data_IF_368667522377
#
_entry.id   IF_368667522377
#
_cell.length_a   1.000
_cell.length_b   1.000
_cell.length_c   1.000
_cell.angle_alpha   90.00
_cell.angle_beta   90.00
_cell.angle_gamma   90.00
#
_symmetry.space_group_name_H-M   'P 1'
#
loop_
_entity.id
_entity.type
_entity.pdbx_description
1 polymer ?
#
# COMPACT_ATOMS: atom_id res chain seq x y z
N UNK A 1 -31.11 16.92 -38.84
CA UNK A 1 -30.57 15.43 -38.17
C UNK A 1 -30.83 15.16 -36.89
N UNK A 2 -31.24 14.11 -36.55
CA UNK A 2 -32.00 13.45 -35.65
C UNK A 2 -30.81 13.71 -34.10
N UNK A 3 -31.12 14.28 -33.31
CA UNK A 3 -30.32 14.59 -31.81
C UNK A 3 -29.67 12.82 -31.15
N UNK A 4 -28.73 12.98 -31.19
CA UNK A 4 -27.81 11.96 -30.37
C UNK A 4 -27.60 12.36 -28.90
N UNK A 5 -28.07 12.54 -28.28
CA UNK A 5 -27.92 12.90 -26.67
C UNK A 5 -26.93 11.01 -26.08
N UNK A 6 -26.01 10.65 -26.46
CA UNK A 6 -25.60 9.24 -25.91
C UNK A 6 -24.87 10.22 -24.56
N UNK A 7 -25.75 10.58 -23.73
CA UNK A 7 -25.19 10.94 -22.15
C UNK A 7 -25.07 10.28 -21.53
N UNK A 8 -23.69 9.07 -21.56
CA UNK A 8 -23.65 7.81 -20.75
C UNK A 8 -23.33 8.06 -19.38
N UNK A 9 -24.29 8.18 -18.85
CA UNK A 9 -24.29 8.40 -17.52
C UNK A 9 -24.02 6.76 -16.29
N UNK A 10 -22.65 6.64 -16.50
CA UNK A 10 -21.81 5.56 -15.60
C UNK A 10 -22.70 5.63 -14.58
N UNK A 11 -23.14 4.45 -13.72
CA UNK A 11 -23.87 4.16 -12.60
C UNK A 11 -23.24 4.91 -11.87
N UNK A 12 -23.68 5.33 -10.39
CA UNK A 12 -22.68 5.33 -9.22
C UNK A 12 -22.13 4.25 -9.10
N UNK A 13 -22.34 2.89 -9.12
CA UNK A 13 -21.39 1.79 -8.84
C UNK A 13 -20.73 1.84 -9.47
N UNK A 14 -20.81 1.60 -11.06
CA UNK A 14 -19.79 1.34 -11.91
C UNK A 14 -18.84 2.14 -11.84
N UNK A 15 -19.18 3.46 -11.34
CA UNK A 15 -17.91 5.08 -11.56
C UNK A 15 -17.14 4.67 -10.39
N UNK A 16 -17.78 3.79 -8.97
CA UNK A 16 -16.88 3.55 -8.02
C UNK A 16 -15.78 2.42 -8.24
N UNK A 17 -16.50 1.34 -8.58
CA UNK A 17 -15.52 0.23 -9.52
C UNK A 17 -14.34 0.52 -10.39
N UNK A 18 -14.33 1.73 -10.78
CA UNK A 18 -13.73 2.15 -12.31
C UNK A 18 -12.62 2.95 -11.41
N UNK A 19 -12.92 3.93 -10.16
CA UNK A 19 -12.40 4.50 -9.59
C UNK A 19 -11.20 3.39 -8.54
N UNK A 20 -11.72 2.73 -7.97
CA UNK A 20 -11.10 1.63 -7.50
C UNK A 20 -9.99 0.93 -8.36
N UNK A 21 -9.91 0.49 -9.08
CA UNK A 21 -9.25 -0.44 -10.14
C UNK A 21 -8.60 0.24 -10.45
N UNK A 22 -9.00 1.69 -10.88
CA UNK A 22 -8.00 2.58 -11.33
C UNK A 22 -6.55 3.30 -10.11
N UNK A 23 -7.18 3.39 -8.63
CA UNK A 23 -6.24 3.32 -7.96
C UNK A 23 -5.29 2.52 -7.56
N UNK A 24 -6.00 0.67 -7.76
CA UNK A 24 -4.98 -0.13 -7.59
C UNK A 24 -3.98 -0.52 -8.46
N UNK A 25 -4.28 0.39 -9.42
CA UNK A 25 -3.36 -0.08 -10.76
C UNK A 25 -2.30 0.88 -11.06
N UNK A 26 -2.57 2.24 -10.36
CA UNK A 26 -2.05 3.28 -9.84
C UNK A 26 -0.92 2.88 -8.86
N UNK A 27 -0.79 2.18 -7.59
CA UNK A 27 -0.80 1.70 -6.54
C UNK A 27 0.37 0.69 -6.96
N UNK A 28 0.00 -0.32 -8.05
CA UNK A 28 1.10 -1.45 -8.35
C UNK A 28 2.30 -0.98 -9.54
N UNK A 29 1.60 0.69 -10.05
CA UNK A 29 2.85 1.10 -10.65
C UNK A 29 3.75 1.80 -10.16
N UNK A 30 3.32 2.73 -9.73
CA UNK A 30 4.30 3.23 -8.33
C UNK A 30 4.93 2.07 -7.15
N UNK A 31 4.53 1.36 -6.83
CA UNK A 31 5.26 0.27 -6.35
C UNK A 31 6.34 -0.17 -6.66
N UNK A 32 6.17 -1.37 -7.72
CA UNK A 32 6.94 -1.37 -8.87
C UNK A 32 8.22 -0.79 -9.03
N UNK A 33 8.03 0.96 -9.32
CA UNK A 33 9.25 1.68 -9.57
C UNK A 33 9.72 1.74 -7.73
N UNK A 34 8.99 2.14 -7.25
CA UNK A 34 9.58 2.08 -5.91
C UNK A 34 10.48 0.81 -5.39
N UNK A 35 10.11 -0.54 -6.02
CA UNK A 35 11.20 -1.46 -5.68
C UNK A 35 11.83 -1.48 -6.13
N UNK A 36 11.95 -1.43 -7.45
CA UNK A 36 13.07 -1.53 -8.48
C UNK A 36 13.74 -0.52 -7.73
N UNK A 37 14.30 0.57 -7.55
CA UNK A 37 14.91 1.36 -6.58
C UNK A 37 15.66 1.21 -5.73
N UNK A 38 14.64 0.49 -4.42
CA UNK A 38 14.98 0.31 -3.17
C UNK A 38 15.33 -0.58 -3.16
N UNK A 39 15.35 -1.91 -4.07
CA UNK A 39 15.93 -2.87 -4.12
C UNK A 39 17.79 -2.89 -4.77
N UNK A 40 17.97 -2.23 -5.75
CA UNK A 40 19.32 -1.77 -5.92
C UNK A 40 20.13 -0.90 -4.89
N UNK A 41 18.97 -0.05 -3.95
CA UNK A 41 20.29 0.14 -3.05
C UNK A 41 20.26 -0.73 -1.35
N UNK A 42 19.64 -1.70 -1.74
CA UNK A 42 19.28 -2.89 -0.41
C UNK A 42 20.55 -3.82 -1.34
N UNK A 43 21.19 -4.21 -2.53
CA UNK A 43 22.17 -4.99 -2.93
C UNK A 43 23.62 -4.68 -3.03
N UNK A 44 23.40 -3.12 -3.04
CA UNK A 44 24.40 -1.80 -2.58
C UNK A 44 24.90 -2.21 -0.94
N UNK A 45 24.07 -2.03 -0.46
CA UNK A 45 24.23 -2.18 1.45
C UNK A 45 24.61 -3.41 1.59
N UNK A 46 23.94 -4.54 1.01
CA UNK A 46 24.18 -5.83 1.34
C UNK A 46 25.96 -5.94 0.84
N UNK A 47 26.23 -5.86 -0.28
CA UNK A 47 27.52 -6.02 -0.83
C UNK A 47 28.52 -5.14 -0.03
N UNK A 48 28.53 -4.21 0.42
CA UNK A 48 29.27 -3.35 1.69
C UNK A 48 29.79 -4.19 2.81
N UNK A 49 28.63 -4.82 3.38
CA UNK A 49 28.76 -5.24 4.28
C UNK A 49 29.24 -6.98 4.11
N UNK A 50 29.78 -7.23 3.07
CA UNK A 50 30.70 -8.29 3.00
C UNK A 50 30.01 -9.92 2.37
N UNK A 51 28.84 -9.42 2.92
CA UNK A 51 27.77 -10.82 2.82
C UNK A 51 27.34 -11.35 1.57
N UNK A 52 27.96 -12.45 0.78
CA UNK A 52 27.50 -12.85 -0.08
C UNK A 52 25.99 -13.58 0.10
N UNK A 53 25.03 -13.09 -1.06
CA UNK A 53 24.00 -14.23 -0.67
C UNK A 53 24.35 -15.18 -1.77
N UNK A 54 23.22 -16.41 -1.83
CA UNK A 54 23.28 -16.96 -2.93
C UNK A 54 22.12 -16.84 -3.83
N UNK A 55 22.49 -16.68 -5.32
CA UNK A 55 21.70 -16.38 -6.85
C UNK A 55 20.05 -16.94 -6.34
N UNK A 56 19.71 -17.87 -5.67
CA UNK A 56 19.08 -18.52 -4.65
C UNK A 56 17.97 -17.53 -3.56
N UNK A 57 18.87 -17.04 -2.98
CA UNK A 57 18.23 -16.41 -1.83
C UNK A 57 17.96 -14.92 -2.73
N UNK A 58 18.98 -14.47 -2.95
CA UNK A 58 18.74 -13.33 -3.58
C UNK A 58 17.33 -13.07 -4.79
N UNK A 59 16.54 -13.67 -5.36
CA UNK A 59 15.69 -14.35 -6.46
C UNK A 59 14.30 -14.49 -5.03
N UNK A 60 14.52 -14.90 -4.00
CA UNK A 60 12.96 -15.22 -3.04
C UNK A 60 13.24 -13.93 -2.28
N UNK A 61 14.27 -12.99 -2.29
CA UNK A 61 14.51 -11.88 -1.00
C UNK A 61 13.66 -10.86 -2.15
N UNK A 62 13.73 -10.64 -3.46
CA UNK A 62 13.70 -9.40 -4.41
C UNK A 62 12.37 -9.82 -4.52
N UNK A 63 12.01 -11.16 -4.58
CA UNK A 63 9.89 -11.13 -4.92
C UNK A 63 9.39 -11.08 -3.37
N UNK A 64 10.40 -11.04 -2.66
CA UNK A 64 8.87 -10.51 -1.19
C UNK A 64 9.37 -9.20 -0.85
N UNK A 65 10.20 -8.67 -1.45
CA UNK A 65 10.25 -7.36 -1.04
C UNK A 65 9.65 -6.36 -1.76
N UNK A 66 9.87 -6.97 -3.13
CA UNK A 66 8.45 -6.27 -4.27
C UNK A 66 7.34 -6.57 -4.00
N UNK A 67 6.85 -7.28 -3.29
CA UNK A 67 5.57 -8.02 -3.10
C UNK A 67 5.23 -7.06 -2.13
N UNK A 68 5.53 -7.27 -0.84
CA UNK A 68 5.83 -6.29 0.05
C UNK A 68 5.51 -4.54 -0.26
N UNK A 69 6.29 -4.34 -1.02
CA UNK A 69 6.59 -2.94 -1.65
C UNK A 69 5.11 -2.38 -2.41
N UNK A 70 4.78 -3.49 -3.24
CA UNK A 70 3.47 -2.98 -4.08
C UNK A 70 2.51 -3.00 -3.29
N UNK A 71 2.12 -3.85 -2.09
CA UNK A 71 1.19 -4.07 -1.19
C UNK A 71 1.31 -2.86 -0.50
N UNK A 72 1.75 -2.08 0.15
CA UNK A 72 2.42 -1.25 1.22
C UNK A 72 1.96 -0.30 -0.50
N UNK A 73 2.32 -0.03 -1.57
CA UNK A 73 1.76 1.43 -2.22
C UNK A 73 0.28 0.68 -2.29
N UNK A 74 -0.35 0.36 -2.86
CA UNK A 74 -1.70 0.10 -3.24
C UNK A 74 -2.45 0.37 -2.21
N UNK A 75 -2.01 -0.08 -0.89
CA UNK A 75 -2.66 0.42 0.43
C UNK A 75 -2.95 2.12 0.70
N UNK A 76 -1.55 2.61 0.69
CA UNK A 76 -1.29 4.20 0.29
C UNK A 76 -2.12 5.15 -0.77
N UNK A 77 -2.55 4.35 -1.85
CA UNK A 77 -2.71 4.95 -2.78
C UNK A 77 -4.57 4.66 -2.15
N UNK A 78 -4.84 3.97 -2.72
CA UNK A 78 -6.27 3.52 -1.78
C UNK A 78 -6.77 4.50 -0.73
N UNK A 79 -5.68 4.51 0.68
CA UNK A 79 -6.13 5.05 1.27
C UNK A 79 -6.06 6.59 1.28
N UNK A 80 -5.36 7.17 -0.21
CA UNK A 80 -5.56 8.50 -0.40
C UNK A 80 -6.64 8.77 -0.95
N UNK A 81 -7.02 8.04 -1.93
CA UNK A 81 -8.39 8.31 -2.91
C UNK A 81 -9.43 8.60 -1.83
N UNK A 82 -9.79 7.61 -0.87
CA UNK A 82 -10.57 7.44 0.18
C UNK A 82 -10.76 9.04 1.24
N UNK A 83 -9.54 8.82 1.42
CA UNK A 83 -9.15 10.18 2.69
C UNK A 83 -9.99 12.02 1.50
N UNK A 84 -9.57 11.83 0.48
CA UNK A 84 -10.04 13.03 -0.48
C UNK A 84 -11.68 12.98 -0.96
N UNK A 85 -11.87 11.91 -0.53
CA UNK A 85 -13.29 11.61 -1.23
C UNK A 85 -14.34 11.94 0.14
N UNK A 86 -13.57 11.74 1.46
CA UNK A 86 -14.42 11.76 2.69
C UNK A 86 -14.18 13.11 2.75
N UNK A 87 -12.95 13.91 2.82
CA UNK A 87 -12.61 15.28 3.28
C UNK A 87 -13.75 16.40 2.55
N UNK A 88 -13.88 15.78 1.18
CA UNK A 88 -14.85 16.46 0.31
C UNK A 88 -16.25 16.41 0.78
N UNK A 89 -16.55 14.94 1.38
CA UNK A 89 -18.01 14.85 2.08
C UNK A 89 -17.81 15.73 3.17
N UNK A 90 -17.02 15.61 3.86
CA UNK A 90 -17.34 16.40 5.18
C UNK A 90 -17.22 17.86 4.89
N UNK A 91 -16.41 18.33 3.82
CA UNK A 91 -17.08 19.87 3.35
C UNK A 91 -18.45 20.35 3.15
N UNK A 92 -19.23 19.21 2.44
CA UNK A 92 -20.26 19.42 2.52
C UNK A 92 -21.18 19.49 3.29
N UNK A 93 -21.45 18.14 4.22
CA UNK A 93 -21.85 17.98 5.36
C UNK A 93 -22.10 18.43 6.69
N UNK A 94 -20.97 18.90 6.70
CA UNK A 94 -19.99 19.02 8.08
C UNK A 94 -20.47 18.16 9.12
N UNK A 95 -21.03 17.01 8.88
CA UNK A 95 -20.86 16.10 10.00
C UNK A 95 -19.90 15.55 10.64
N UNK A 96 -19.98 15.14 11.79
CA UNK A 96 -19.00 15.20 12.85
C UNK A 96 -18.78 13.57 12.81
N UNK A 97 -19.57 12.76 12.39
CA UNK A 97 -19.43 11.07 11.91
C UNK A 97 -18.32 11.26 10.74
N UNK A 98 -18.44 11.95 9.52
CA UNK A 98 -17.00 11.67 8.90
C UNK A 98 -16.08 12.55 8.88
N UNK A 99 -16.29 13.31 10.12
CA UNK A 99 -14.81 13.93 10.72
C UNK A 99 -13.96 12.96 11.26
N UNK A 100 -14.52 12.09 12.10
CA UNK A 100 -14.14 10.99 13.07
C UNK A 100 -13.77 9.87 12.05
N UNK A 101 -14.59 9.69 10.66
CA UNK A 101 -14.08 8.60 10.11
C UNK A 101 -12.73 9.14 9.22
N UNK A 102 -12.21 10.46 8.91
CA UNK A 102 -11.45 11.20 7.71
C UNK A 102 -10.19 11.01 9.36
N UNK A 103 -10.32 11.18 10.33
CA UNK A 103 -9.45 10.62 11.17
C UNK A 103 -8.67 9.47 11.30
N UNK A 104 -9.56 8.41 11.64
CA UNK A 104 -9.25 7.21 11.42
C UNK A 104 -8.29 6.85 10.26
N UNK A 105 -8.85 7.27 9.28
CA UNK A 105 -8.45 6.78 7.73
C UNK A 105 -6.83 7.75 7.99
N UNK A 106 -7.09 8.82 8.39
CA UNK A 106 -5.54 9.60 8.60
C UNK A 106 -4.47 8.69 9.67
N UNK A 107 -5.16 8.32 10.33
CA UNK A 107 -4.05 7.23 11.42
C UNK A 107 -3.66 6.43 10.45
N UNK A 108 -4.41 5.28 9.85
CA UNK A 108 -4.28 4.40 8.98
C UNK A 108 -3.12 4.93 8.17
N UNK A 109 -3.53 5.56 7.23
CA UNK A 109 -1.92 6.57 6.42
C UNK A 109 -1.08 6.83 6.91
N UNK A 110 -1.07 7.35 7.89
CA UNK A 110 0.54 7.93 8.42
C UNK A 110 1.18 6.39 8.91
N UNK A 111 0.07 5.17 9.68
CA UNK A 111 1.03 4.14 9.62
C UNK A 111 1.45 3.51 8.50
N UNK A 112 1.11 3.30 6.94
CA UNK A 112 1.36 2.37 5.83
C UNK A 112 2.25 3.44 5.72
N UNK A 113 2.41 5.06 5.27
CA UNK A 113 3.71 5.32 5.27
C UNK A 113 5.11 5.23 6.06
N UNK A 114 4.84 5.39 7.55
CA UNK A 114 5.52 4.81 8.69
C UNK A 114 6.43 3.32 8.06
N UNK A 115 5.86 2.45 7.94
CA UNK A 115 5.39 0.81 7.21
C UNK A 115 6.36 0.98 6.01
N UNK A 116 5.94 2.23 4.84
CA UNK A 116 6.56 2.20 3.75
C UNK A 116 8.48 2.42 3.88
N UNK A 117 8.34 3.56 4.76
CA UNK A 117 9.69 3.85 5.27
C UNK A 117 10.50 2.68 6.10
N UNK A 118 9.95 2.18 7.05
CA UNK A 118 10.54 1.35 7.74
C UNK A 118 11.06 -0.06 6.48
N UNK A 119 10.34 -0.07 5.41
CA UNK A 119 10.57 -2.10 4.81
C UNK A 119 12.08 -1.72 4.82
N UNK A 120 12.59 -0.45 4.09
CA UNK A 120 14.25 -0.59 3.68
C UNK A 120 14.83 -0.90 4.76
N UNK A 121 14.50 -0.82 6.20
CA UNK A 121 15.65 -0.59 7.04
C UNK A 121 15.66 -2.05 7.25
N UNK A 122 14.64 -2.45 7.66
CA UNK A 122 14.30 -3.82 8.17
C UNK A 122 14.63 -4.84 7.18
N UNK A 123 14.74 -4.98 6.08
CA UNK A 123 15.18 -5.61 4.99
C UNK A 123 16.72 -5.74 5.06
N UNK A 124 17.46 -4.56 5.14
CA UNK A 124 19.06 -4.85 4.98
C UNK A 124 19.01 -5.09 6.37
N UNK A 125 18.61 -5.53 7.27
CA UNK A 125 19.09 -5.77 8.87
C UNK A 125 18.23 -7.65 8.93
N UNK A 126 17.40 -7.98 8.07
CA UNK A 126 16.86 -9.12 7.71
C UNK A 126 17.90 -9.94 6.71
N UNK A 127 18.86 -9.71 5.97
CA UNK A 127 19.95 -9.84 5.41
C UNK A 127 20.62 -10.16 5.78
N UNK A 128 21.28 -9.35 6.77
CA UNK A 128 22.05 -9.28 7.88
C UNK A 128 22.32 -9.85 8.78
N UNK A 129 21.50 -10.63 9.44
CA UNK A 129 20.94 -10.97 11.04
C UNK A 129 20.79 -12.47 10.67
N UNK A 130 21.54 -13.21 9.20
CA UNK A 130 21.44 -14.25 9.58
C UNK A 130 22.94 -15.11 10.66
N UNK A 131 23.07 -15.07 12.05
CA UNK A 131 22.47 -16.42 12.41
C UNK A 131 21.40 -15.62 13.70
N UNK A 132 20.56 -16.63 14.23
CA UNK A 132 20.26 -16.30 15.80
C UNK A 132 19.03 -15.40 16.16
N UNK A 133 19.34 -14.28 16.21
CA UNK A 133 17.94 -13.17 16.93
C UNK A 133 17.23 -12.50 15.90
N UNK A 134 16.88 -13.65 15.41
CA UNK A 134 15.42 -13.36 14.18
C UNK A 134 13.72 -13.54 15.35
N UNK A 135 14.30 -14.13 16.81
CA UNK A 135 12.59 -14.33 16.99
C UNK A 135 12.51 -13.20 17.91
N UNK A 136 12.79 -12.27 18.43
CA UNK A 136 12.43 -11.07 19.22
C UNK A 136 12.20 -9.68 18.61
N UNK A 137 12.71 -9.34 17.21
CA UNK A 137 12.51 -7.83 16.25
C UNK A 137 11.44 -8.19 15.93
N UNK A 138 11.22 -9.38 15.19
CA UNK A 138 10.02 -9.93 14.61
C UNK A 138 8.31 -8.97 15.03
N UNK A 139 8.37 -8.63 16.34
CA UNK A 139 7.05 -8.39 17.55
C UNK A 139 7.30 -6.83 17.11
N UNK A 140 8.24 -6.01 16.32
CA UNK A 140 8.05 -4.48 16.41
C UNK A 140 7.27 -3.76 15.13
N UNK A 141 8.01 -4.63 13.34
CA UNK A 141 8.02 -3.68 12.74
C UNK A 141 7.79 -4.84 11.34
N UNK A 142 7.04 -5.57 10.73
CA UNK A 142 7.54 -5.12 8.83
C UNK A 142 7.59 -6.63 7.99
N UNK A 143 8.26 -7.55 8.77
CA UNK A 143 8.40 -8.59 7.52
C UNK A 143 7.84 -10.10 8.14
N UNK A 144 6.50 -10.03 8.82
CA UNK A 144 5.84 -11.34 9.19
C UNK A 144 5.10 -11.27 7.79
N UNK A 145 4.63 -12.85 7.75
CA UNK A 145 4.06 -13.23 6.48
C UNK A 145 2.32 -12.75 7.28
N UNK A 146 2.63 -12.87 8.32
CA UNK A 146 0.93 -11.84 9.52
C UNK A 146 0.63 -10.78 8.90
N UNK A 147 1.89 -9.85 8.46
CA UNK A 147 1.40 -8.57 8.04
C UNK A 147 0.91 -8.58 6.80
N UNK A 148 1.62 -8.70 5.93
CA UNK A 148 1.26 -8.96 4.47
C UNK A 148 -0.39 -9.61 4.46
N UNK A 149 -0.62 -10.52 5.27
CA UNK A 149 -2.35 -10.46 4.94
C UNK A 149 -2.98 -9.75 5.64
N UNK A 150 -2.64 -8.87 6.85
CA UNK A 150 -3.66 -7.47 7.66
C UNK A 150 -3.50 -6.64 6.67
N UNK A 151 -2.09 -6.12 5.63
CA UNK A 151 -2.35 -5.54 4.72
C UNK A 151 -3.69 -5.92 3.54
N UNK A 152 -3.74 -6.78 3.25
CA UNK A 152 -4.68 -7.64 1.84
C UNK A 152 -5.79 -7.10 2.91
N UNK A 153 -6.07 -7.41 3.69
CA UNK A 153 -7.30 -7.30 4.42
C UNK A 153 -7.88 -5.98 4.74
N UNK A 154 -6.59 -5.22 4.89
CA UNK A 154 -6.90 -3.72 4.67
C UNK A 154 -7.48 -3.18 3.50
N UNK A 155 -6.86 -3.38 2.32
CA UNK A 155 -6.77 -3.14 0.89
C UNK A 155 -8.38 -3.56 0.59
N UNK A 156 -8.86 -4.70 1.08
CA UNK A 156 -9.88 -5.40 0.76
C UNK A 156 -11.05 -4.30 1.91
N UNK A 157 -11.26 -3.86 2.80
CA UNK A 157 -11.70 -3.34 3.29
C UNK A 157 -11.62 -1.70 3.27
N UNK A 158 -10.75 -1.45 2.83
CA UNK A 158 -10.54 0.29 1.83
C UNK A 158 -11.68 0.20 0.75
N UNK A 159 -11.13 -0.84 0.39
CA UNK A 159 -12.21 -0.55 -1.49
C UNK A 159 -13.12 -1.04 -1.19
N UNK A 160 -14.23 -2.00 0.34
CA UNK A 160 -15.26 -1.80 0.17
C UNK A 160 -16.07 -0.55 1.07
N UNK A 161 -15.22 0.72 1.88
CA UNK A 161 -15.56 1.91 1.95
C UNK A 161 -15.57 2.45 1.05
N UNK A 162 -14.31 2.74 0.29
CA UNK A 162 -14.54 3.30 -1.13
C UNK A 162 -15.83 3.40 -1.55
N UNK A 163 -16.36 2.00 -2.12
CA UNK A 163 -16.87 1.60 -3.25
C UNK A 163 -18.46 2.34 -2.07
N UNK A 164 -19.06 1.91 -0.92
CA UNK A 164 -19.95 2.66 -0.10
C UNK A 164 -20.09 3.94 0.12
N UNK A 165 -18.89 5.02 -0.02
CA UNK A 165 -18.72 6.29 -0.18
C UNK A 165 -19.41 6.81 -1.44
N UNK A 166 -19.37 6.12 -2.47
CA UNK A 166 -19.58 6.74 -3.60
C UNK A 166 -20.81 6.22 -4.27
N UNK A 167 -21.58 5.54 -3.59
CA UNK A 167 -22.90 5.13 -3.66
C UNK A 167 -24.03 6.27 -2.98
#
# INVERSE_FOLDING_TARGET
MKDFPYKNTISPKAKAVIVIASLIFIGIAVGFIFSTIGFHSIKDAIQQSGYQTTDAQERRFSLLYTASMIINCVDIILLIGILWIYLDSYRKTKSSFMLGLTFFIGVLFTRSIVALVTIHSLFIEYVRAIPVLTKAFVIGGGFSTFNFFLNIFEIIAISILLYLSME
#
